data_IF_706397163889
#
_entry.id   IF_706397163889
#
_cell.length_a   1.000
_cell.length_b   1.000
_cell.length_c   1.000
_cell.angle_alpha   90.00
_cell.angle_beta   90.00
_cell.angle_gamma   90.00
#
_symmetry.space_group_name_H-M   'P 1'
#
loop_
_entity.id
_entity.type
_entity.pdbx_description
1 polymer ?
#
# COMPACT_ATOMS: atom_id res chain seq x y z
N UNK A 1 -7.61 -40.91 73.71
CA UNK A 1 -7.64 -39.48 74.76
C UNK A 1 -7.44 -38.10 73.76
N UNK A 2 -8.38 -37.51 74.01
CA UNK A 2 -8.48 -35.88 73.53
C UNK A 2 -8.50 -35.70 72.12
N UNK A 3 -9.46 -35.15 71.03
CA UNK A 3 -10.46 -33.83 71.48
C UNK A 3 -10.32 -32.72 70.72
N UNK A 4 -11.15 -32.37 69.76
CA UNK A 4 -11.38 -31.45 69.04
C UNK A 4 -10.60 -30.47 68.16
N UNK A 5 -11.14 -29.51 67.64
CA UNK A 5 -11.25 -28.26 66.42
C UNK A 5 -10.60 -28.22 65.59
N UNK A 6 -11.51 -27.96 63.98
CA UNK A 6 -12.06 -26.51 64.01
C UNK A 6 -11.64 -25.77 63.69
N UNK A 7 -11.17 -25.45 62.07
CA UNK A 7 -11.07 -24.28 61.54
C UNK A 7 -11.66 -24.77 59.95
N UNK A 8 -12.36 -24.10 59.55
CA UNK A 8 -13.41 -22.97 58.87
C UNK A 8 -12.67 -21.80 58.48
N UNK A 9 -12.75 -21.83 57.26
CA UNK A 9 -13.20 -20.42 56.09
C UNK A 9 -12.42 -20.40 54.96
N UNK A 10 -13.53 -20.28 53.54
CA UNK A 10 -13.37 -20.31 52.11
C UNK A 10 -12.70 -19.09 52.00
N UNK A 11 -11.97 -18.82 51.18
CA UNK A 11 -11.74 -17.54 50.54
C UNK A 11 -11.22 -18.16 48.93
N UNK A 12 -11.31 -17.19 48.01
CA UNK A 12 -11.26 -15.69 47.64
C UNK A 12 -12.93 -15.34 47.44
N UNK A 13 -13.09 -14.59 47.48
CA UNK A 13 -14.07 -13.43 47.61
C UNK A 13 -13.85 -12.55 46.14
N UNK A 14 -14.43 -12.81 45.18
CA UNK A 14 -14.80 -11.67 44.06
C UNK A 14 -13.91 -10.11 43.93
N UNK A 15 -13.56 -9.98 42.84
CA UNK A 15 -13.71 -8.87 42.11
C UNK A 15 -13.07 -7.46 42.29
N UNK A 16 -11.84 -7.23 42.57
CA UNK A 16 -11.45 -5.87 42.07
C UNK A 16 -11.40 -5.58 40.72
N UNK A 17 -12.55 -4.69 40.52
CA UNK A 17 -12.73 -3.93 38.99
C UNK A 17 -11.28 -3.39 39.00
N UNK A 18 -10.38 -3.57 38.16
CA UNK A 18 -9.21 -2.41 37.88
C UNK A 18 -9.83 -1.32 37.25
N UNK A 19 -9.35 -0.29 37.55
CA UNK A 19 -9.92 1.15 36.99
C UNK A 19 -9.78 0.93 35.53
N UNK A 20 -10.38 0.85 34.42
CA UNK A 20 -10.28 0.83 32.97
C UNK A 20 -9.54 2.22 32.98
N UNK A 21 -8.31 2.25 32.43
CA UNK A 21 -7.90 3.68 31.93
C UNK A 21 -8.53 3.44 30.63
N UNK A 22 -9.21 3.59 30.40
CA UNK A 22 -10.22 4.68 29.26
C UNK A 22 -9.02 5.64 28.70
N UNK A 23 -8.24 5.16 28.20
CA UNK A 23 -7.90 6.20 27.33
C UNK A 23 -8.67 6.43 26.51
N UNK A 24 -9.34 7.76 26.68
CA UNK A 24 -9.71 8.23 25.63
C UNK A 24 -8.85 8.43 24.23
N UNK A 25 -9.20 7.26 23.49
CA UNK A 25 -8.29 7.42 21.87
C UNK A 25 -8.97 8.99 21.53
N UNK A 26 -8.17 10.15 21.67
CA UNK A 26 -8.45 11.21 20.76
C UNK A 26 -8.29 10.88 19.61
N UNK A 27 -9.11 11.55 18.10
CA UNK A 27 -8.99 10.86 17.22
C UNK A 27 -7.74 11.15 16.96
N UNK A 28 -6.88 10.27 16.09
CA UNK A 28 -5.77 11.15 15.61
C UNK A 28 -5.99 11.86 14.63
N UNK A 29 -5.54 13.14 14.77
CA UNK A 29 -6.20 13.90 13.35
C UNK A 29 -5.50 12.80 11.89
N UNK A 30 -6.85 12.64 10.90
CA UNK A 30 -6.32 12.01 9.80
C UNK A 30 -5.53 13.04 9.06
N UNK A 31 -4.12 12.25 9.04
CA UNK A 31 -3.17 13.44 8.37
C UNK A 31 -3.74 13.77 6.79
N UNK A 32 -3.75 15.00 6.40
CA UNK A 32 -3.53 15.01 5.08
C UNK A 32 -2.68 14.27 4.55
N UNK A 33 -2.91 13.43 3.04
CA UNK A 33 -2.17 12.84 2.58
C UNK A 33 -1.12 13.91 2.17
N UNK A 34 0.37 13.53 2.03
CA UNK A 34 1.34 14.56 1.67
C UNK A 34 1.08 14.50 0.14
N UNK A 35 1.84 15.91 -0.99
CA UNK A 35 1.85 16.04 -2.31
C UNK A 35 2.94 14.68 -2.69
N UNK A 36 3.31 14.34 -1.89
CA UNK A 36 4.19 12.74 -2.33
C UNK A 36 3.51 11.31 -2.46
N UNK A 37 2.24 11.26 -0.95
CA UNK A 37 1.71 10.68 -1.04
C UNK A 37 0.67 10.26 -2.63
N UNK A 38 0.28 11.60 -2.41
CA UNK A 38 -0.61 11.85 -3.81
C UNK A 38 0.04 11.08 -5.30
N UNK A 39 1.03 12.35 -5.42
CA UNK A 39 2.26 11.22 -6.16
C UNK A 39 2.02 10.14 -6.61
N UNK A 40 2.74 9.54 -5.92
CA UNK A 40 2.67 7.41 -5.05
C UNK A 40 1.21 6.75 -5.61
N UNK A 41 0.27 7.85 -5.35
CA UNK A 41 -1.23 6.66 -5.29
C UNK A 41 -1.37 7.23 -7.00
N UNK A 42 -1.03 8.14 -7.30
CA UNK A 42 -1.63 8.51 -9.09
C UNK A 42 -0.37 7.23 -9.62
N UNK A 43 0.96 7.47 -9.53
CA UNK A 43 1.70 6.41 -10.25
C UNK A 43 0.97 5.12 -9.72
N UNK A 44 0.58 4.77 -9.18
CA UNK A 44 0.01 3.50 -8.86
C UNK A 44 -1.16 2.88 -9.60
N UNK A 45 -2.36 4.18 -9.84
CA UNK A 45 -2.93 4.38 -10.84
C UNK A 45 -2.17 3.92 -12.30
N UNK A 46 -1.67 4.50 -12.65
CA UNK A 46 -1.33 4.59 -14.03
C UNK A 46 -0.21 3.08 -13.97
N UNK A 47 0.56 2.89 -13.01
CA UNK A 47 0.85 0.89 -13.58
C UNK A 47 -0.16 0.46 -13.19
N UNK A 48 -1.55 -0.03 -12.60
CA UNK A 48 -2.13 -0.31 -13.24
C UNK A 48 -3.19 -0.11 -14.12
N UNK A 49 -4.00 0.52 -15.16
CA UNK A 49 -4.06 0.84 -15.88
C UNK A 49 -2.92 0.86 -16.73
N UNK A 50 -1.95 0.74 -16.95
CA UNK A 50 -1.17 0.08 -18.37
C UNK A 50 -0.96 -1.53 -18.14
N UNK A 51 -1.55 -2.36 -16.85
CA UNK A 51 -1.58 -3.72 -16.88
C UNK A 51 -3.20 -4.02 -17.82
N UNK A 52 -3.82 -3.10 -17.09
CA UNK A 52 -5.24 -3.87 -17.84
C UNK A 52 -5.33 -3.59 -19.17
N UNK A 53 -4.54 -2.50 -19.75
CA UNK A 53 -4.76 -1.91 -21.10
C UNK A 53 -3.97 -3.27 -21.75
N UNK A 54 -2.66 -3.69 -21.25
CA UNK A 54 -1.98 -4.64 -21.70
C UNK A 54 -2.58 -6.03 -21.79
N UNK A 55 -3.31 -6.28 -20.99
CA UNK A 55 -3.74 -7.67 -21.19
C UNK A 55 -5.56 -7.81 -22.48
N UNK A 56 -5.97 -6.40 -22.04
CA UNK A 56 -6.79 -6.16 -23.02
C UNK A 56 -6.35 -6.19 -24.71
N UNK A 57 -5.02 -5.67 -25.01
CA UNK A 57 -4.44 -5.65 -26.41
C UNK A 57 -3.98 -7.14 -26.98
N UNK A 58 -3.70 -8.35 -25.64
CA UNK A 58 -3.84 -9.53 -25.35
C UNK A 58 -5.12 -10.25 -26.20
N UNK A 59 -5.84 -9.78 -25.60
CA UNK A 59 -7.16 -10.06 -26.20
C UNK A 59 -7.79 -10.05 -26.89
N UNK A 60 -7.53 -8.48 -27.79
CA UNK A 60 -7.62 -8.24 -29.29
C UNK A 60 -7.42 -9.02 -30.02
N UNK A 61 -5.41 -9.21 -29.84
CA UNK A 61 -4.76 -9.80 -30.86
C UNK A 61 -5.33 -11.04 -31.05
N UNK A 62 -5.83 -12.09 -30.27
CA UNK A 62 -6.50 -13.15 -30.26
C UNK A 62 -7.66 -13.32 -31.13
N UNK A 63 -8.71 -12.18 -31.31
CA UNK A 63 -9.91 -11.68 -31.65
C UNK A 63 -10.37 -11.36 -32.90
N UNK A 64 -9.18 -11.61 -33.46
CA UNK A 64 -8.91 -11.04 -35.03
C UNK A 64 -9.27 -9.55 -35.16
N UNK A 65 -9.09 -8.90 -34.01
CA UNK A 65 -9.02 -7.44 -33.91
C UNK A 65 -7.60 -6.31 -33.49
N UNK A 66 -6.48 -7.18 -34.71
CA UNK A 66 -5.05 -6.94 -34.51
C UNK A 66 -4.58 -5.36 -34.05
N UNK A 67 -5.58 -4.74 -35.40
CA UNK A 67 -5.40 -3.13 -35.66
C UNK A 67 -6.24 -2.46 -33.87
N UNK A 68 -7.08 -2.78 -33.44
CA UNK A 68 -7.42 -2.28 -32.02
C UNK A 68 -6.03 -2.45 -30.65
N UNK A 69 -6.06 -3.71 -31.17
CA UNK A 69 -4.84 -4.46 -30.32
C UNK A 69 -3.71 -3.33 -30.44
N UNK A 70 -3.13 -3.35 -31.66
CA UNK A 70 -2.14 -1.94 -32.05
C UNK A 70 -1.82 -1.11 -31.41
N UNK A 71 -3.22 -0.07 -31.53
CA UNK A 71 -3.62 0.94 -30.24
C UNK A 71 -3.22 1.02 -28.98
N UNK A 72 -3.89 -0.33 -28.84
CA UNK A 72 -4.31 -0.42 -27.38
C UNK A 72 -2.51 -1.27 -26.71
N UNK A 73 -1.58 -1.28 -27.53
CA UNK A 73 -0.31 -1.53 -27.23
C UNK A 73 0.59 0.31 -27.22
N UNK A 74 0.11 1.09 -28.21
CA UNK A 74 0.81 2.32 -28.13
C UNK A 74 0.06 2.99 -27.42
N UNK A 75 -1.37 2.69 -26.49
CA UNK A 75 -1.80 3.74 -25.25
C UNK A 75 -0.91 2.98 -24.30
N UNK A 76 -0.34 1.81 -24.05
CA UNK A 76 0.70 1.31 -22.76
C UNK A 76 1.78 1.84 -23.02
N UNK A 77 2.46 2.08 -23.91
CA UNK A 77 3.65 3.31 -24.19
C UNK A 77 3.33 4.67 -23.15
N UNK A 78 2.18 5.39 -23.67
CA UNK A 78 1.60 6.46 -23.49
C UNK A 78 1.92 6.57 -22.20
N UNK A 79 1.07 5.69 -21.34
CA UNK A 79 0.86 5.32 -19.89
C UNK A 79 2.22 5.52 -19.21
N UNK A 80 2.77 4.60 -19.86
CA UNK A 80 4.37 4.08 -19.08
C UNK A 80 5.16 5.32 -19.32
N UNK A 81 5.18 6.39 -20.27
CA UNK A 81 5.45 7.50 -20.16
C UNK A 81 5.49 8.41 -19.18
N UNK A 82 3.89 8.92 -19.16
CA UNK A 82 2.88 9.93 -18.03
C UNK A 82 3.75 9.02 -16.29
N UNK A 83 3.83 7.61 -16.44
CA UNK A 83 4.20 7.10 -14.79
C UNK A 83 5.78 7.53 -14.80
N UNK A 84 6.66 7.57 -15.78
CA UNK A 84 7.77 8.06 -15.56
C UNK A 84 8.15 10.23 -15.56
N UNK A 85 7.23 10.27 -15.99
CA UNK A 85 6.86 12.25 -15.73
C UNK A 85 6.79 12.39 -14.37
N UNK A 86 5.59 11.43 -13.57
CA UNK A 86 4.91 11.42 -12.09
C UNK A 86 6.19 11.07 -11.23
N UNK A 87 6.83 9.73 -11.34
CA UNK A 87 8.20 9.36 -10.92
C UNK A 87 9.29 10.73 -10.78
N UNK A 88 9.57 11.41 -12.03
CA UNK A 88 10.37 12.27 -11.96
C UNK A 88 9.90 13.49 -10.62
N UNK A 89 8.66 13.64 -11.04
CA UNK A 89 8.22 14.83 -10.01
C UNK A 89 8.24 14.44 -8.56
N UNK A 90 8.16 13.03 -8.58
CA UNK A 90 7.94 12.48 -6.76
C UNK A 90 9.47 12.95 -6.40
N UNK A 91 10.29 13.06 -7.27
CA UNK A 91 11.83 13.72 -6.59
C UNK A 91 12.03 15.35 -6.69
N UNK A 92 11.19 15.99 -7.20
CA UNK A 92 11.31 17.47 -7.55
C UNK A 92 10.51 17.96 -6.31
N UNK A 93 9.36 17.01 -5.46
CA UNK A 93 8.45 17.44 -4.37
C UNK A 93 8.78 17.55 -3.35
N UNK A 94 8.69 18.73 -2.60
CA UNK A 94 9.60 18.79 -1.32
C UNK A 94 9.25 17.68 -0.40
N UNK A 95 10.18 17.39 0.23
CA UNK A 95 10.38 16.31 1.41
C UNK A 95 9.71 16.73 2.55
N UNK A 96 9.19 16.29 3.13
CA UNK A 96 8.17 16.69 4.43
C UNK A 96 9.46 17.44 5.66
N UNK A 97 9.21 18.52 5.96
CA UNK A 97 9.98 19.08 6.71
C UNK A 97 9.71 18.44 8.25
N UNK A 98 10.73 17.69 9.06
CA UNK A 98 9.85 17.09 10.31
C UNK A 98 9.79 15.69 10.87
N UNK A 99 9.48 14.76 9.53
CA UNK A 99 8.68 13.53 9.33
C UNK A 99 10.04 12.83 10.01
N UNK A 100 9.96 11.73 10.40
CA UNK A 100 10.38 10.55 10.56
C UNK A 100 11.10 10.13 9.01
N UNK A 101 11.95 8.95 8.87
CA UNK A 101 12.44 9.17 7.63
C UNK A 101 11.28 8.24 6.46
N UNK A 102 10.67 9.19 5.80
CA UNK A 102 9.70 8.15 5.09
C UNK A 102 10.52 7.13 4.42
N UNK A 103 9.42 6.17 4.27
CA UNK A 103 10.59 4.89 4.13
C UNK A 103 10.85 4.83 2.56
N UNK A 104 12.21 5.06 2.03
CA UNK A 104 12.63 5.14 0.84
C UNK A 104 10.93 4.68 -0.44
N UNK A 105 10.33 5.62 -0.52
CA UNK A 105 9.77 6.03 -1.58
C UNK A 105 8.93 4.93 -1.98
N UNK A 106 8.16 4.11 -1.80
CA UNK A 106 7.66 2.94 -2.29
C UNK A 106 7.43 3.25 -3.63
N UNK A 107 7.30 4.64 -4.35
CA UNK A 107 7.52 4.36 -5.52
C UNK A 107 8.42 4.11 -6.58
N UNK A 108 9.49 4.13 -6.05
CA UNK A 108 11.26 3.85 -6.33
C UNK A 108 11.05 2.50 -6.69
N UNK A 109 10.72 1.80 -5.31
CA UNK A 109 10.36 0.10 -5.40
C UNK A 109 9.46 -0.39 -6.35
N UNK A 110 8.00 0.08 -6.44
CA UNK A 110 7.58 -0.39 -7.87
C UNK A 110 7.93 -0.32 -9.18
N UNK A 111 8.66 0.94 -8.71
CA UNK A 111 9.41 1.52 -10.22
C UNK A 111 10.95 -0.04 -10.86
N UNK A 112 11.26 -0.18 -9.74
CA UNK A 112 12.68 -1.13 -10.25
C UNK A 112 11.83 -2.37 -10.16
N UNK A 113 10.89 -2.94 -8.98
CA UNK A 113 10.48 -4.02 -9.66
C UNK A 113 9.55 -4.37 -10.77
N UNK A 114 8.70 -3.38 -11.41
CA UNK A 114 8.17 -3.28 -13.13
C UNK A 114 9.32 -3.49 -13.53
N UNK A 115 10.23 -2.68 -13.94
CA UNK A 115 11.34 -2.57 -14.87
C UNK A 115 12.13 -4.26 -14.85
N UNK A 116 12.55 -4.51 -13.66
CA UNK A 116 13.01 -6.24 -13.53
C UNK A 116 12.32 -7.01 -14.42
N UNK A 117 11.14 -6.67 -14.17
CA UNK A 117 9.60 -7.69 -14.36
C UNK A 117 9.84 -7.78 -16.01
N UNK A 118 9.65 -6.50 -16.46
CA UNK A 118 9.88 -6.27 -18.02
C UNK A 118 11.05 -6.72 -18.71
N UNK A 119 12.54 -6.27 -18.09
CA UNK A 119 13.37 -6.78 -18.94
C UNK A 119 13.45 -8.16 -19.05
N UNK A 120 13.07 -9.60 -17.60
CA UNK A 120 12.86 -10.56 -17.86
C UNK A 120 12.30 -11.38 -19.09
N UNK A 121 11.08 -10.61 -19.56
CA UNK A 121 10.12 -10.97 -20.36
C UNK A 121 10.98 -10.49 -21.66
N UNK A 122 11.73 -9.31 -21.87
CA UNK A 122 12.44 -9.38 -23.33
C UNK A 122 13.67 -9.99 -23.84
N UNK A 123 13.80 -10.59 -22.59
CA UNK A 123 14.93 -11.53 -22.90
C UNK A 123 14.82 -12.94 -23.45
N UNK A 124 13.30 -12.87 -23.62
CA UNK A 124 12.76 -14.22 -24.23
C UNK A 124 12.55 -13.93 -25.66
#
# INVERSE_FOLDING_TARGET
MNATSTHARRAPETTERDPLLTMSASPVPSATPSIRDEIDALYASYLQLARTSADLAKALDRGDSSAAGGRVRAAVGHIWRAAEDLHTAFHTAPPRGTEPPTPLARLCGRRMRYLATRAARGAK
#
